data_IF_604609357868
#
_entry.id   IF_604609357868
#
_cell.length_a   1.000
_cell.length_b   1.000
_cell.length_c   1.000
_cell.angle_alpha   90.00
_cell.angle_beta   90.00
_cell.angle_gamma   90.00
#
_symmetry.space_group_name_H-M   'P 1'
#
loop_
_entity.id
_entity.type
_entity.pdbx_description
1 polymer ?
#
# COMPACT_ATOMS: atom_id res chain seq x y z
N UNK A 1 16.22 18.54 26.86
CA UNK A 1 16.52 17.88 25.92
C UNK A 1 16.43 16.59 25.48
N UNK A 2 16.20 16.14 24.10
CA UNK A 2 15.98 14.86 23.97
C UNK A 2 17.08 14.56 23.31
N UNK A 3 17.93 13.50 24.46
CA UNK A 3 18.97 13.13 23.51
C UNK A 3 18.92 12.14 21.96
N UNK A 4 18.98 12.53 21.63
CA UNK A 4 19.00 11.62 19.78
C UNK A 4 19.91 10.53 19.38
N UNK A 5 19.85 9.84 19.03
CA UNK A 5 20.90 8.67 18.82
C UNK A 5 21.94 9.38 17.81
N UNK A 6 22.00 10.23 17.11
CA UNK A 6 23.01 10.78 15.82
C UNK A 6 22.77 9.91 14.71
N UNK A 7 22.26 8.73 14.77
CA UNK A 7 22.30 7.67 14.00
C UNK A 7 21.29 8.26 12.34
N UNK A 8 20.28 9.16 12.41
CA UNK A 8 19.21 9.25 12.08
C UNK A 8 20.02 9.56 10.38
N UNK A 9 20.87 10.80 10.19
CA UNK A 9 21.32 11.63 9.35
C UNK A 9 22.41 10.59 8.83
N UNK A 10 22.99 9.70 9.54
CA UNK A 10 24.46 9.08 8.87
C UNK A 10 23.10 8.04 8.20
N UNK A 11 22.18 7.45 8.67
CA UNK A 11 21.08 6.47 7.65
C UNK A 11 20.96 7.14 6.15
N UNK A 12 19.92 8.62 6.76
CA UNK A 12 20.02 8.93 5.45
C UNK A 12 21.20 9.45 4.57
N UNK A 13 21.99 9.41 4.90
CA UNK A 13 23.35 9.45 3.55
C UNK A 13 23.61 8.23 2.92
N UNK A 14 23.48 7.62 4.07
CA UNK A 14 23.69 6.19 3.36
C UNK A 14 22.98 5.21 2.19
N UNK A 15 21.28 5.78 2.76
CA UNK A 15 20.12 5.72 1.50
C UNK A 15 20.61 6.20 0.51
N UNK A 16 20.99 7.57 0.76
CA UNK A 16 20.79 8.73 -0.62
C UNK A 16 22.14 8.47 -1.76
N UNK A 17 23.11 7.83 -0.68
CA UNK A 17 24.76 7.45 -1.98
C UNK A 17 24.14 6.59 -2.46
N UNK A 18 23.40 5.07 -1.86
CA UNK A 18 23.05 3.88 -2.16
C UNK A 18 22.30 4.01 -3.93
N UNK A 19 21.56 5.13 -3.68
CA UNK A 19 20.68 5.77 -4.96
C UNK A 19 21.03 6.59 -5.66
N UNK A 20 22.76 6.82 -5.80
CA UNK A 20 23.32 7.52 -6.88
C UNK A 20 23.32 8.79 -6.22
N UNK A 21 22.49 9.23 -5.13
CA UNK A 21 22.54 10.66 -4.95
C UNK A 21 23.32 11.56 -4.12
N UNK A 22 23.22 12.43 -3.99
CA UNK A 22 23.81 13.68 -3.09
C UNK A 22 22.92 14.31 -1.85
N UNK A 23 23.63 14.28 -0.43
CA UNK A 23 22.99 15.16 0.89
C UNK A 23 23.92 15.71 1.21
N UNK A 24 23.18 16.75 1.58
CA UNK A 24 24.04 17.99 2.47
C UNK A 24 23.21 18.59 3.64
N UNK A 25 24.20 19.52 4.25
CA UNK A 25 23.45 20.85 5.64
C UNK A 25 23.76 22.01 5.16
N UNK A 26 22.93 22.90 5.07
CA UNK A 26 23.37 24.28 5.35
C UNK A 26 23.31 24.95 6.55
N UNK A 27 23.85 25.76 7.52
CA UNK A 27 23.18 25.80 8.74
C UNK A 27 24.08 26.91 9.25
N UNK A 28 22.95 28.16 9.59
CA UNK A 28 23.89 29.31 10.65
C UNK A 28 23.14 29.51 11.67
N UNK A 29 24.16 29.94 12.52
CA UNK A 29 23.23 29.55 14.37
C UNK A 29 22.45 31.17 13.94
N UNK A 30 21.39 30.86 14.75
CA UNK A 30 20.32 31.89 14.72
C UNK A 30 19.41 32.19 13.51
N UNK A 31 19.76 31.37 12.30
CA UNK A 31 18.80 31.18 11.34
C UNK A 31 18.13 30.33 11.02
N UNK A 32 18.63 29.02 11.97
CA UNK A 32 18.25 27.59 11.13
C UNK A 32 19.19 26.92 10.64
N UNK A 33 18.72 25.40 10.07
CA UNK A 33 19.32 24.75 8.99
C UNK A 33 18.86 23.89 7.58
N UNK A 34 19.22 24.24 6.95
CA UNK A 34 17.96 23.42 5.60
C UNK A 34 19.24 22.35 5.86
N UNK A 35 18.43 21.23 5.24
CA UNK A 35 19.30 20.28 4.96
C UNK A 35 18.43 19.52 3.43
N UNK A 36 19.37 19.22 2.45
CA UNK A 36 18.95 18.93 1.21
C UNK A 36 19.37 17.66 0.89
N UNK A 37 18.98 16.91 -0.46
CA UNK A 37 19.45 15.62 -1.20
C UNK A 37 18.92 15.85 -2.60
N UNK A 38 19.55 15.09 -3.34
CA UNK A 38 19.49 15.03 -4.75
C UNK A 38 19.43 13.73 -5.08
N UNK A 39 18.75 13.28 -5.83
CA UNK A 39 18.53 11.91 -6.62
C UNK A 39 18.95 12.11 -8.11
N UNK A 40 19.42 10.91 -8.89
CA UNK A 40 19.73 11.01 -10.55
C UNK A 40 18.17 10.96 -10.81
N UNK A 41 17.80 12.14 -11.75
CA UNK A 41 16.33 12.24 -12.31
C UNK A 41 16.65 10.90 -13.32
N UNK A 42 16.41 9.64 -12.91
CA UNK A 42 16.34 8.51 -14.02
C UNK A 42 15.05 8.88 -14.71
N UNK A 43 14.99 9.75 -15.74
CA UNK A 43 13.95 9.53 -16.50
C UNK A 43 13.75 8.72 -17.71
N UNK A 44 12.79 7.58 -17.52
CA UNK A 44 12.80 6.61 -18.33
C UNK A 44 12.23 7.02 -19.69
N UNK A 45 13.30 7.52 -20.53
CA UNK A 45 13.12 8.05 -21.79
C UNK A 45 12.38 6.73 -22.62
N UNK A 46 11.34 6.57 -22.55
CA UNK A 46 10.39 5.79 -23.75
C UNK A 46 9.18 5.89 -23.49
N UNK A 47 8.03 6.73 -22.52
CA UNK A 47 7.19 6.93 -22.28
C UNK A 47 6.83 8.37 -23.36
N UNK A 48 6.82 7.95 -24.95
CA UNK A 48 5.88 9.54 -25.88
C UNK A 48 4.79 10.24 -24.89
N UNK A 49 4.67 11.16 -24.27
CA UNK A 49 3.90 11.59 -24.08
C UNK A 49 2.50 12.23 -25.15
N UNK A 50 3.40 12.23 -26.25
CA UNK A 50 2.28 12.23 -27.30
C UNK A 50 1.49 11.36 -27.67
N UNK A 51 1.83 10.12 -27.75
CA UNK A 51 1.00 8.62 -28.13
C UNK A 51 -0.16 8.22 -27.12
N UNK A 52 0.07 9.51 -25.58
CA UNK A 52 -1.41 9.70 -25.03
C UNK A 52 -2.21 10.10 -25.54
N UNK A 53 -2.12 11.54 -26.13
CA UNK A 53 -3.20 12.37 -26.36
C UNK A 53 -3.89 11.59 -27.86
N UNK A 54 -3.19 10.69 -28.18
CA UNK A 54 -3.86 10.25 -29.82
C UNK A 54 -5.26 9.09 -29.24
N UNK A 55 -5.29 8.34 -28.22
CA UNK A 55 -5.88 7.61 -27.95
C UNK A 55 -7.44 7.63 -26.67
N UNK A 56 -7.77 9.05 -26.97
CA UNK A 56 -9.26 9.91 -26.56
C UNK A 56 -9.93 10.26 -27.61
N UNK A 57 -9.96 9.35 -28.38
CA UNK A 57 -11.08 9.67 -29.71
C UNK A 57 -12.79 8.75 -28.87
N UNK A 58 -13.34 9.78 -28.90
CA UNK A 58 -14.78 9.65 -28.43
C UNK A 58 -15.26 8.89 -29.53
N UNK A 59 -15.60 8.00 -29.79
CA UNK A 59 -16.56 7.11 -30.21
C UNK A 59 -16.26 5.33 -30.08
N UNK A 60 -15.79 4.49 -28.61
CA UNK A 60 -16.25 2.99 -28.56
C UNK A 60 -17.08 2.61 -28.59
N UNK A 61 -17.57 1.89 -29.23
CA UNK A 61 -18.37 0.97 -29.31
C UNK A 61 -18.12 -0.33 -27.93
N UNK A 62 -18.30 -0.35 -27.13
CA UNK A 62 -18.81 -1.05 -26.27
C UNK A 62 -18.40 -2.50 -26.31
N UNK A 63 -17.05 -3.04 -26.46
CA UNK A 63 -16.61 -3.89 -26.46
C UNK A 63 -16.74 -4.58 -25.63
N UNK A 64 -17.50 -5.96 -25.37
CA UNK A 64 -17.63 -6.55 -24.25
C UNK A 64 -16.27 -7.61 -24.11
N UNK A 65 -15.10 -7.15 -24.43
CA UNK A 65 -14.27 -8.68 -23.93
C UNK A 65 -13.00 -7.59 -23.33
N UNK A 66 -13.02 -6.98 -22.94
CA UNK A 66 -12.04 -6.33 -21.42
C UNK A 66 -12.49 -7.57 -19.96
N UNK A 67 -11.78 -7.52 -19.97
CA UNK A 67 -12.03 -8.25 -18.65
C UNK A 67 -12.49 -7.58 -17.54
N UNK A 68 -13.15 -8.05 -16.46
CA UNK A 68 -13.15 -6.90 -15.52
C UNK A 68 -12.43 -6.87 -14.53
N UNK A 69 -11.48 -5.65 -14.43
CA UNK A 69 -10.64 -5.34 -13.21
C UNK A 69 -11.05 -6.10 -11.94
N UNK A 70 -10.03 -6.81 -11.05
CA UNK A 70 -10.64 -7.22 -10.06
C UNK A 70 -10.51 -5.71 -9.28
N UNK A 71 -11.00 -5.36 -8.08
CA UNK A 71 -11.87 -4.57 -7.16
C UNK A 71 -11.22 -5.34 -5.63
N UNK A 72 -10.09 -4.16 -5.31
CA UNK A 72 -9.31 -4.63 -4.01
C UNK A 72 -9.98 -3.28 -2.74
N UNK A 73 -10.28 -3.59 -1.88
CA UNK A 73 -10.33 -2.77 -1.01
C UNK A 73 -9.19 -2.78 0.04
N UNK A 74 -8.56 -1.44 0.41
CA UNK A 74 -6.97 -1.39 0.81
C UNK A 74 -7.69 -0.33 2.41
N UNK A 75 -8.05 -1.17 3.41
CA UNK A 75 -7.71 -0.76 4.79
C UNK A 75 -6.31 0.06 5.39
N UNK A 76 -5.83 0.74 5.38
CA UNK A 76 -4.69 1.78 5.59
C UNK A 76 -5.18 3.40 6.15
N UNK A 77 -4.88 3.57 7.36
CA UNK A 77 -4.78 4.74 7.87
C UNK A 77 -3.74 6.02 7.61
N UNK A 78 -2.77 5.51 7.14
CA UNK A 78 -1.07 6.20 6.89
C UNK A 78 -1.22 5.96 5.35
N UNK A 79 -1.28 7.52 4.71
CA UNK A 79 -1.51 8.09 3.63
C UNK A 79 -0.25 7.13 2.45
N UNK A 80 0.76 7.25 3.33
CA UNK A 80 2.13 7.33 2.87
C UNK A 80 2.28 5.87 2.49
N UNK A 81 1.52 4.68 3.35
CA UNK A 81 1.39 3.38 3.17
C UNK A 81 0.81 3.08 2.01
N UNK A 82 -0.86 4.00 1.89
CA UNK A 82 -1.57 3.42 0.97
C UNK A 82 -0.80 4.29 -0.89
N UNK A 83 -0.43 5.24 -0.83
CA UNK A 83 0.23 5.77 -1.92
C UNK A 83 1.17 4.54 -2.11
N UNK A 84 1.93 3.97 -1.85
CA UNK A 84 2.65 2.75 -1.59
C UNK A 84 1.79 1.94 -2.39
N UNK A 85 0.85 1.28 -1.89
CA UNK A 85 0.30 -0.02 -1.86
C UNK A 85 -0.61 0.45 -3.51
N UNK A 86 -1.17 1.97 -3.55
CA UNK A 86 -1.75 1.85 -4.65
C UNK A 86 -0.57 2.21 -6.39
N UNK A 87 0.73 2.47 -5.63
CA UNK A 87 1.39 2.71 -6.69
C UNK A 87 1.88 0.74 -7.45
N UNK A 88 1.40 0.13 -6.02
CA UNK A 88 2.33 -1.27 -6.86
C UNK A 88 1.33 -2.26 -7.35
N UNK A 89 -0.14 -2.03 -6.58
CA UNK A 89 -1.13 -2.76 -7.24
C UNK A 89 -2.12 -1.22 -8.47
N UNK A 90 -1.69 -0.71 -9.40
CA UNK A 90 -2.11 -0.03 -10.24
C UNK A 90 -2.97 -0.37 -11.06
N UNK A 91 -3.12 -2.06 -11.57
CA UNK A 91 -3.52 -3.05 -12.77
C UNK A 91 -5.26 -3.48 -11.78
N UNK A 92 -5.11 -3.06 -10.96
CA UNK A 92 -6.32 -3.17 -10.17
C UNK A 92 -7.94 -2.13 -9.85
N UNK A 93 -8.60 -2.30 -9.51
CA UNK A 93 -9.27 -1.40 -9.18
C UNK A 93 -9.14 -1.48 -7.63
N UNK A 94 -9.28 0.03 -7.13
CA UNK A 94 -8.87 -0.21 -5.58
C UNK A 94 -9.88 1.02 -5.05
N UNK A 95 -9.88 0.73 -3.78
CA UNK A 95 -11.12 0.89 -2.78
C UNK A 95 -10.23 1.38 -1.90
N UNK A 96 -10.18 2.71 -1.01
CA UNK A 96 -9.32 3.01 0.30
C UNK A 96 -10.63 2.95 1.48
N UNK A 97 -10.34 2.71 2.49
CA UNK A 97 -10.73 2.84 3.89
C UNK A 97 -9.79 3.25 5.04
N UNK A 98 -9.95 4.39 5.55
CA UNK A 98 -8.91 5.00 6.43
C UNK A 98 -9.01 4.15 7.65
N UNK A 99 -10.49 3.45 8.37
CA UNK A 99 -10.57 2.67 9.76
C UNK A 99 -11.07 1.34 9.27
N UNK A 100 -11.83 0.82 10.15
CA UNK A 100 -11.86 -0.49 10.04
C UNK A 100 -13.53 0.07 9.93
N UNK A 101 -14.41 0.74 10.32
CA UNK A 101 -16.04 1.13 10.52
C UNK A 101 -15.67 1.13 8.64
N UNK A 102 -14.74 1.98 7.81
CA UNK A 102 -15.07 2.35 7.01
C UNK A 102 -14.76 1.53 5.77
N UNK A 103 -13.77 0.55 6.25
CA UNK A 103 -14.15 -0.77 5.18
C UNK A 103 -14.86 -1.94 5.57
N UNK A 104 -15.45 -1.84 6.83
CA UNK A 104 -16.73 -2.80 6.38
C UNK A 104 -17.81 -2.10 5.89
N UNK A 105 -17.73 -0.79 6.07
CA UNK A 105 -19.16 -0.06 4.67
C UNK A 105 -18.49 -0.53 3.54
N UNK A 106 -17.43 -0.20 3.36
CA UNK A 106 -17.15 -0.22 1.73
C UNK A 106 -17.30 -1.46 1.40
N UNK A 107 -17.30 -2.48 2.00
CA UNK A 107 -16.65 -4.06 1.76
C UNK A 107 -18.65 -4.33 1.56
N UNK A 108 -19.62 -3.70 2.13
CA UNK A 108 -20.94 -4.14 2.10
C UNK A 108 -21.60 -3.65 0.67
N UNK A 109 -20.89 -2.32 0.29
CA UNK A 109 -21.26 -1.46 -0.66
C UNK A 109 -21.10 -2.00 -2.15
N UNK A 110 -19.58 -2.22 -2.07
CA UNK A 110 -18.83 -2.67 -3.39
C UNK A 110 -18.00 -3.88 -3.84
N UNK A 111 -18.55 -4.87 -2.44
CA UNK A 111 -18.17 -6.41 -2.58
C UNK A 111 -16.76 -6.70 -2.78
N UNK A 112 -16.09 -6.17 -3.17
CA UNK A 112 -14.73 -6.30 -3.32
C UNK A 112 -14.22 -7.96 -3.47
N UNK A 113 -13.24 -8.05 -4.43
CA UNK A 113 -12.38 -9.65 -4.37
C UNK A 113 -12.20 -10.03 -3.56
N UNK A 114 -10.84 -9.07 -2.90
CA UNK A 114 -10.01 -9.18 -2.26
C UNK A 114 -10.05 -8.09 -1.21
N UNK A 115 -9.45 -8.51 0.07
CA UNK A 115 -9.00 -6.75 1.47
C UNK A 115 -7.94 -7.07 1.47
N UNK A 116 -7.11 -5.96 1.51
CA UNK A 116 -5.76 -5.75 2.15
C UNK A 116 -6.12 -5.23 3.45
N UNK A 117 -6.07 -5.63 5.06
CA UNK A 117 -6.70 -5.13 5.86
C UNK A 117 -4.97 -4.63 7.21
N UNK A 118 -4.96 -3.50 7.42
CA UNK A 118 -4.02 -3.52 8.21
C UNK A 118 -4.37 -3.68 9.57
N UNK A 119 -3.78 -4.09 10.33
CA UNK A 119 -3.91 -4.57 11.84
C UNK A 119 -4.38 -3.18 12.95
N UNK A 120 -3.47 -2.02 12.45
CA UNK A 120 -3.90 -1.01 13.30
C UNK A 120 -4.40 -0.04 12.58
N UNK A 121 -5.32 0.35 13.04
CA UNK A 121 -6.47 1.36 12.76
C UNK A 121 -6.72 2.19 13.72
N UNK A 122 -7.18 3.44 13.87
CA UNK A 122 -7.94 4.50 14.70
C UNK A 122 -9.06 3.57 14.16
N UNK A 123 -10.25 4.08 15.84
CA UNK A 123 -11.94 3.50 16.10
C UNK A 123 -11.82 1.93 16.36
N UNK A 124 -11.88 1.72 14.76
CA UNK A 124 -11.89 -0.06 14.41
C UNK A 124 -10.93 -0.32 13.82
N UNK A 125 -10.06 -1.52 14.53
CA UNK A 125 -9.12 -2.12 14.35
C UNK A 125 -9.31 -3.01 13.30
N UNK A 126 -7.79 -3.83 12.42
CA UNK A 126 -8.52 -4.74 11.52
C UNK A 126 -9.08 -5.91 11.94
N UNK A 127 -8.88 -6.12 13.01
CA UNK A 127 -9.14 -7.40 13.63
C UNK A 127 -10.25 -7.84 13.80
N UNK A 128 -11.37 -6.52 14.56
CA UNK A 128 -12.69 -6.27 14.92
C UNK A 128 -13.29 -5.88 13.51
N UNK A 129 -12.77 -5.63 12.41
CA UNK A 129 -13.35 -5.34 10.74
C UNK A 129 -13.44 -6.67 10.48
N UNK A 130 -12.51 -7.66 10.33
CA UNK A 130 -12.23 -8.96 9.77
C UNK A 130 -13.83 -9.90 10.33
N UNK A 131 -13.60 -9.43 11.96
CA UNK A 131 -14.56 -10.18 12.83
C UNK A 131 -16.15 -9.84 12.10
N UNK A 132 -16.67 -8.68 12.17
CA UNK A 132 -17.34 -7.91 11.43
C UNK A 132 -17.52 -8.67 9.64
N UNK A 133 -16.64 -8.47 9.28
CA UNK A 133 -17.01 -8.75 7.65
C UNK A 133 -17.12 -10.52 7.80
N UNK A 134 -16.57 -11.19 8.62
CA UNK A 134 -16.63 -12.55 8.79
C UNK A 134 -17.95 -13.08 8.93
N UNK A 135 -18.99 -12.13 9.23
CA UNK A 135 -20.18 -12.63 9.59
C UNK A 135 -21.04 -12.74 8.66
N UNK A 136 -20.63 -12.05 7.85
CA UNK A 136 -21.57 -11.93 6.55
C UNK A 136 -20.95 -12.90 5.32
N UNK A 137 -19.55 -12.97 5.58
CA UNK A 137 -18.92 -13.36 3.97
C UNK A 137 -17.52 -14.13 4.59
N UNK A 138 -17.54 -15.16 4.81
CA UNK A 138 -16.58 -16.29 5.16
C UNK A 138 -15.04 -16.63 4.18
N UNK A 139 -15.64 -16.11 2.90
CA UNK A 139 -14.96 -16.69 1.88
C UNK A 139 -14.34 -15.27 0.96
N UNK A 140 -14.18 -14.55 1.38
CA UNK A 140 -13.25 -13.38 0.93
C UNK A 140 -12.28 -13.25 1.09
N UNK A 141 -11.21 -13.48 0.54
CA UNK A 141 -9.76 -13.29 0.69
C UNK A 141 -9.23 -11.87 1.63
N UNK A 142 -8.85 -12.09 2.95
CA UNK A 142 -8.87 -11.31 3.85
C UNK A 142 -7.10 -11.04 3.93
N UNK A 143 -6.07 -10.55 4.15
CA UNK A 143 -4.62 -10.41 3.94
C UNK A 143 -4.53 -9.49 4.92
N UNK A 144 -3.72 -9.75 6.38
CA UNK A 144 -3.33 -8.95 7.01
C UNK A 144 -2.27 -8.27 6.86
N UNK A 145 -2.38 -6.85 6.75
CA UNK A 145 -1.04 -5.78 6.93
C UNK A 145 -0.33 -5.84 8.23
N UNK A 146 0.85 -6.46 8.50
CA UNK A 146 1.57 -6.19 9.75
C UNK A 146 2.80 -5.94 9.95
N UNK A 147 3.21 -5.14 10.94
CA UNK A 147 4.34 -4.71 11.48
C UNK A 147 4.99 -5.60 12.31
N UNK A 148 4.46 -7.22 12.30
CA UNK A 148 5.15 -8.10 13.59
C UNK A 148 5.27 -9.02 12.41
N UNK A 149 5.93 -9.91 11.52
CA UNK A 149 6.16 -11.06 10.64
C UNK A 149 6.93 -12.28 11.34
N UNK A 150 6.14 -12.98 12.75
CA UNK A 150 6.99 -13.72 13.47
C UNK A 150 5.94 -15.07 13.24
N UNK A 151 6.29 -16.17 14.20
CA UNK A 151 5.43 -17.35 13.93
C UNK A 151 4.32 -17.36 14.63
N UNK A 152 4.35 -16.65 15.81
CA UNK A 152 3.03 -16.42 16.79
C UNK A 152 2.48 -15.75 15.78
N UNK A 153 2.58 -14.84 15.12
CA UNK A 153 1.37 -13.90 14.77
C UNK A 153 0.89 -14.55 13.33
N UNK A 154 0.94 -15.61 12.89
CA UNK A 154 0.65 -15.97 11.84
C UNK A 154 -0.12 -17.42 11.94
N UNK A 155 -0.08 -17.70 13.40
CA UNK A 155 -1.52 -18.56 14.10
C UNK A 155 -2.18 -17.56 14.41
N UNK A 156 -1.97 -16.38 15.07
CA UNK A 156 -3.40 -15.45 15.43
C UNK A 156 -3.94 -14.68 14.29
N UNK A 157 -3.18 -14.46 13.56
CA UNK A 157 -3.72 -13.94 12.01
C UNK A 157 -4.98 -14.77 11.85
N UNK A 158 -4.67 -16.21 11.56
CA UNK A 158 -5.36 -16.94 10.88
C UNK A 158 -6.48 -17.58 11.61
N UNK A 159 -6.02 -17.93 12.88
CA UNK A 159 -7.41 -18.04 13.99
C UNK A 159 -8.32 -16.57 13.80
N UNK A 160 -8.01 -15.12 13.52
CA UNK A 160 -8.94 -14.54 13.65
C UNK A 160 -9.53 -13.91 12.24
N UNK A 161 -9.53 -15.44 11.25
CA UNK A 161 -10.03 -15.10 9.87
C UNK A 161 -9.62 -14.23 8.74
N UNK A 162 -8.27 -14.19 8.98
CA UNK A 162 -7.34 -13.76 8.09
C UNK A 162 -6.93 -14.70 6.97
N UNK A 163 -6.85 -14.87 5.54
CA UNK A 163 -6.29 -15.87 4.65
C UNK A 163 -4.85 -16.04 4.87
N UNK A 164 -4.30 -14.89 4.92
CA UNK A 164 -2.52 -14.80 4.68
C UNK A 164 -2.80 -13.41 5.63
N UNK A 165 -0.81 -13.04 5.40
CA UNK A 165 -0.27 -11.55 5.72
C UNK A 165 0.60 -11.35 5.17
N UNK A 166 0.89 -10.02 5.19
CA UNK A 166 1.80 -9.53 4.17
C UNK A 166 2.40 -8.49 5.48
N UNK A 167 3.81 -8.93 5.55
CA UNK A 167 4.78 -7.64 6.24
C UNK A 167 5.25 -6.37 6.23
N UNK A 168 5.26 -5.20 7.30
CA UNK A 168 5.50 -4.26 6.65
C UNK A 168 7.36 -4.19 7.07
N UNK A 169 8.17 -3.29 6.30
CA UNK A 169 7.79 -2.56 5.02
C UNK A 169 7.06 -3.60 4.04
N UNK A 170 6.26 -2.81 3.29
CA UNK A 170 5.37 -3.40 2.23
C UNK A 170 6.51 -3.33 0.88
N UNK A 171 6.74 -4.71 0.57
CA UNK A 171 7.80 -5.28 -0.42
C UNK A 171 6.97 -5.82 -1.52
N UNK A 172 6.65 -4.47 -2.62
CA UNK A 172 5.97 -4.98 -4.25
C UNK A 172 5.77 -6.17 -4.41
N UNK A 173 7.32 -7.09 -4.94
CA UNK A 173 6.97 -8.19 -5.55
C UNK A 173 6.86 -9.18 -4.33
N UNK A 174 6.55 -9.16 -3.37
CA UNK A 174 6.01 -10.26 -2.10
C UNK A 174 4.02 -9.69 -2.02
N UNK A 175 4.37 -8.82 -1.90
CA UNK A 175 3.08 -7.95 -2.27
C UNK A 175 1.92 -8.82 -3.46
N UNK A 176 2.68 -8.34 -5.00
CA UNK A 176 2.04 -8.71 -5.78
C UNK A 176 2.04 -10.24 -5.93
N UNK A 177 2.65 -11.10 -5.49
CA UNK A 177 2.90 -12.23 -5.53
C UNK A 177 1.37 -13.25 -4.41
N UNK A 178 1.24 -12.43 -3.19
CA UNK A 178 0.04 -12.91 -2.45
C UNK A 178 -1.41 -11.84 -2.98
N UNK A 179 -1.21 -11.17 -3.74
CA UNK A 179 -2.30 -10.73 -4.43
C UNK A 179 -3.02 -11.79 -5.68
N UNK A 180 -1.92 -11.97 -6.32
CA UNK A 180 -2.28 -12.92 -7.71
C UNK A 180 -2.21 -14.79 -6.99
N UNK A 181 -1.72 -15.15 -6.27
CA UNK A 181 -2.55 -16.14 -5.05
C UNK A 181 -3.68 -16.41 -4.70
N UNK A 182 -4.44 -15.36 -3.84
CA UNK A 182 -5.77 -15.54 -3.73
C UNK A 182 -6.76 -15.13 -4.37
N UNK A 183 -6.17 -13.89 -5.72
CA UNK A 183 -7.29 -14.15 -6.71
C UNK A 183 -7.70 -15.35 -7.45
N UNK A 184 -6.35 -15.78 -7.80
CA UNK A 184 -6.74 -17.08 -8.01
C UNK A 184 -7.35 -18.40 -7.57
N UNK A 185 -7.87 -18.50 -6.83
CA UNK A 185 -8.69 -19.15 -5.18
C UNK A 185 -10.01 -19.01 -5.52
N UNK A 186 -10.20 -17.71 -5.91
CA UNK A 186 -11.75 -17.20 -6.02
C UNK A 186 -11.89 -17.69 -7.58
#
# INVERSE_FOLDING_TARGET
FAQGTGLGLAICQMIVKKMGGEIGVESQLGKGSTFWFTLPDTVIHGIDVQSIKTAVNEDAVIDTTNPKKATLLIAEDNESNYILIRAVLKEYDLLHAHDGNEAVRLYREHRPDLILMDLKMPDMDGYEATVEIRKEDSDIPIIAVTAFAFSEDEQRVKQNGFNGYAAKPIKPAELKKIIVQYLSLT
#
